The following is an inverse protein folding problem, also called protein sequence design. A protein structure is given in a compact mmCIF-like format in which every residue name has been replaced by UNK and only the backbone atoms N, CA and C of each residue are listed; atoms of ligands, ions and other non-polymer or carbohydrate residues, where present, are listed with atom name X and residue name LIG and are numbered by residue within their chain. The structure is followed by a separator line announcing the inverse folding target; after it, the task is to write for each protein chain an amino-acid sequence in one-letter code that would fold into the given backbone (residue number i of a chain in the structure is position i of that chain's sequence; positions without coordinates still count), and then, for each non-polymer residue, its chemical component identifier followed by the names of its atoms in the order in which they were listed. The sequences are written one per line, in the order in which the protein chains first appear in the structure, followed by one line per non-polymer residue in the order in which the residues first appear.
data_IF_405913727780
#
_entry.id   IF_405913727780
#
_cell.length_a   1.000
_cell.length_b   1.000
_cell.length_c   1.000
_cell.angle_alpha   90.00
_cell.angle_beta   90.00
_cell.angle_gamma   90.00
#
_symmetry.space_group_name_H-M   'P 1'
#
loop_
_entity.id
_entity.type
_entity.pdbx_description
1 polymer ?
#
# COMPACT_ATOMS: atom_id res chain seq x y z
N UNK A 1 13.24 -2.12 -3.91
CA UNK A 1 12.38 -1.95 -2.49
C UNK A 1 11.01 -3.11 -2.80
N UNK A 2 10.11 -2.23 -3.79
CA UNK A 2 8.72 -3.21 -3.97
C UNK A 2 8.65 -4.07 -4.71
N UNK A 3 9.76 -4.43 -5.40
CA UNK A 3 9.70 -6.35 -6.16
C UNK A 3 9.84 -7.04 -4.73
N UNK A 4 11.02 -6.91 -4.24
CA UNK A 4 11.83 -7.43 -3.06
C UNK A 4 10.23 -8.05 -2.24
N UNK A 5 9.44 -6.88 -1.41
CA UNK A 5 8.26 -6.72 -1.11
C UNK A 5 7.14 -7.35 -1.44
N UNK A 6 6.94 -7.76 -2.81
CA UNK A 6 5.75 -8.48 -3.21
C UNK A 6 6.05 -10.00 -3.49
N UNK A 7 7.36 -9.68 -3.64
CA UNK A 7 8.12 -11.70 -3.57
C UNK A 7 8.16 -12.41 -2.51
N UNK A 8 8.07 -11.45 -1.04
CA UNK A 8 8.40 -12.08 0.31
C UNK A 8 6.78 -11.93 0.43
N UNK A 9 5.61 -12.48 0.05
CA UNK A 9 4.86 -12.76 0.80
C UNK A 9 4.20 -14.22 1.08
N UNK A 10 3.96 -13.96 2.55
CA UNK A 10 4.48 -15.39 3.45
C UNK A 10 3.03 -16.32 3.54
N UNK A 11 1.81 -15.70 2.84
CA UNK A 11 0.01 -16.34 2.82
C UNK A 11 0.23 -16.87 1.76
N UNK A 12 -0.69 -17.96 1.75
CA UNK A 12 -0.52 -18.08 -0.19
C UNK A 12 -1.74 -16.95 -0.18
N UNK A 13 -1.91 -16.33 -1.71
CA UNK A 13 -3.05 -15.52 -2.39
C UNK A 13 -4.03 -16.23 -2.46
N UNK A 14 -5.20 -15.79 -1.70
CA UNK A 14 -6.27 -16.31 -2.72
C UNK A 14 -6.58 -16.18 -4.50
N UNK A 15 -6.81 -17.48 -4.30
CA UNK A 15 -7.09 -17.61 -5.76
C UNK A 15 -7.87 -15.85 -6.94
N UNK A 16 -7.34 -15.60 -7.95
CA UNK A 16 -7.95 -14.60 -8.79
C UNK A 16 -9.49 -15.41 -9.44
N UNK A 17 -10.06 -14.23 -9.34
CA UNK A 17 -11.21 -14.72 -9.85
C UNK A 17 -12.13 -13.75 -10.72
N UNK A 18 -12.71 -13.36 -11.87
CA UNK A 18 -13.81 -12.17 -12.38
C UNK A 18 -13.94 -11.40 -11.40
N UNK A 19 -14.77 -11.89 -9.96
CA UNK A 19 -14.58 -11.52 -9.27
C UNK A 19 -14.23 -10.76 -8.01
N UNK A 20 -12.74 -11.09 -8.15
CA UNK A 20 -12.04 -11.42 -6.73
C UNK A 20 -10.26 -11.27 -7.50
N UNK A 21 -10.26 -9.47 -8.42
CA UNK A 21 -9.09 -9.49 -8.88
C UNK A 21 -7.99 -8.89 -8.23
N UNK A 22 -7.05 -9.21 -8.27
CA UNK A 22 -6.29 -8.66 -6.63
C UNK A 22 -5.78 -7.16 -7.29
N UNK A 23 -6.13 -6.30 -6.56
CA UNK A 23 -5.70 -4.57 -7.05
C UNK A 23 -4.71 -3.97 -6.47
N UNK A 24 -3.90 -3.13 -6.90
CA UNK A 24 -2.73 -3.07 -5.96
C UNK A 24 -2.55 -0.92 -5.85
N UNK A 25 -2.78 -0.92 -5.13
CA UNK A 25 -2.70 1.05 -5.18
C UNK A 25 -1.59 0.87 -4.89
N UNK A 26 -0.80 2.03 -5.49
CA UNK A 26 0.77 2.77 -5.32
C UNK A 26 0.60 4.01 -5.42
N UNK A 27 1.66 4.92 -4.60
CA UNK A 27 2.15 6.25 -4.43
C UNK A 27 2.28 6.35 -6.49
N UNK A 28 2.36 8.15 -6.94
CA UNK A 28 2.48 8.43 -7.64
C UNK A 28 4.10 8.45 -8.15
N UNK A 29 5.09 8.04 -7.25
CA UNK A 29 6.14 8.06 -7.01
C UNK A 29 6.63 6.26 -7.80
N UNK A 30 5.61 5.77 -7.99
CA UNK A 30 6.25 4.16 -8.68
C UNK A 30 5.50 3.88 -10.25
N UNK A 31 4.79 5.07 -10.74
CA UNK A 31 4.74 5.18 -11.99
C UNK A 31 5.09 4.06 -12.64
N UNK A 32 6.62 4.12 -12.91
CA UNK A 32 7.69 3.07 -13.73
C UNK A 32 7.66 1.73 -13.10
N UNK A 33 6.91 1.64 -12.59
CA UNK A 33 7.09 0.33 -11.70
C UNK A 33 5.71 -0.39 -12.27
N UNK A 34 4.65 -0.20 -13.33
CA UNK A 34 3.51 -0.53 -13.61
C UNK A 34 3.54 -2.32 -14.03
N UNK A 35 5.03 -2.85 -15.10
CA UNK A 35 5.16 -3.83 -15.47
C UNK A 35 5.25 -4.76 -14.34
N UNK A 36 6.02 -4.55 -13.09
CA UNK A 36 6.50 -5.42 -12.69
C UNK A 36 5.74 -5.77 -11.33
N UNK A 37 4.28 -5.23 -10.92
CA UNK A 37 3.47 -5.09 -10.54
C UNK A 37 2.45 -6.34 -11.45
N UNK A 38 2.07 -5.47 -12.53
CA UNK A 38 1.58 -6.65 -13.99
C UNK A 38 1.81 -8.00 -13.71
N UNK A 39 3.16 -8.04 -14.02
CA UNK A 39 4.15 -9.37 -13.92
C UNK A 39 3.56 -10.39 -12.60
N UNK A 40 3.28 -9.82 -11.44
CA UNK A 40 3.02 -10.34 -10.17
C UNK A 40 1.35 -10.80 -10.05
N UNK A 41 0.90 -10.62 -10.79
CA UNK A 41 -0.65 -10.71 -11.36
C UNK A 41 -1.65 -9.46 -10.26
N UNK A 42 -1.06 -8.35 -10.38
CA UNK A 42 -1.81 -7.37 -10.03
C UNK A 42 -2.37 -6.07 -10.67
N UNK A 43 -3.18 -6.11 -10.43
CA UNK A 43 -4.10 -4.52 -11.26
C UNK A 43 -3.51 -3.63 -10.21
N UNK A 44 -2.01 -2.44 -11.50
CA UNK A 44 -2.00 -1.54 -10.48
C UNK A 44 -2.80 -0.17 -11.06
N UNK A 45 -2.84 0.23 -9.64
CA UNK A 45 -3.51 1.63 -9.83
C UNK A 45 -2.35 2.07 -9.85
N UNK A 46 -1.54 2.96 -10.36
CA UNK A 46 -0.64 4.10 -10.14
C UNK A 46 -1.11 5.43 -11.06
N UNK A 47 -1.57 6.25 -10.34
CA UNK A 47 -2.14 7.61 -11.16
C UNK A 47 -1.38 9.00 -9.94
N UNK A 48 -0.91 10.02 -10.38
CA UNK A 48 -0.77 11.07 -9.55
C UNK A 48 -2.17 12.35 -9.80
N UNK A 49 -2.44 12.72 -9.14
CA UNK A 49 -3.50 13.47 -8.39
C UNK A 49 -3.91 14.48 -9.34
N UNK A 50 -3.12 15.12 -10.33
CA UNK A 50 -3.52 15.53 -11.51
C UNK A 50 -4.53 14.96 -12.69
N UNK A 51 -3.83 13.87 -13.32
CA UNK A 51 -4.77 12.71 -13.76
C UNK A 51 -6.18 12.20 -13.11
N UNK A 52 -5.88 11.83 -11.64
CA UNK A 52 -6.97 11.17 -11.13
C UNK A 52 -8.69 12.27 -10.89
N UNK A 53 -7.80 14.14 -11.23
CA UNK A 53 -8.79 14.79 -11.32
C UNK A 53 -9.28 15.50 -12.46
N UNK A 54 -8.28 14.76 -13.56
CA UNK A 54 -9.01 15.23 -15.01
C UNK A 54 -9.95 13.97 -15.24
N UNK A 55 -9.55 12.45 -15.14
CA UNK A 55 -10.71 11.43 -14.71
C UNK A 55 -11.92 11.40 -14.20
N UNK A 56 -12.29 12.14 -13.28
CA UNK A 56 -13.28 12.38 -12.68
C UNK A 56 -14.03 12.91 -13.23
N UNK A 57 -13.56 14.20 -13.57
CA UNK A 57 -14.31 15.29 -14.63
C UNK A 57 -14.86 14.21 -16.08
N UNK A 58 -14.07 13.50 -16.34
CA UNK A 58 -14.25 12.82 -18.27
C UNK A 58 -15.41 11.37 -17.80
N UNK A 59 -15.05 11.10 -16.45
CA UNK A 59 -15.90 9.96 -16.55
C UNK A 59 -16.39 9.93 -14.84
N UNK A 60 -17.73 9.90 -15.12
CA UNK A 60 -18.42 10.12 -13.46
C UNK A 60 -18.42 8.44 -12.54
N UNK A 61 -18.24 7.85 -13.40
CA UNK A 61 -17.92 6.37 -12.82
C UNK A 61 -17.15 6.18 -11.95
N UNK A 62 -15.44 6.86 -12.38
CA UNK A 62 -14.53 6.62 -11.89
C UNK A 62 -14.55 6.83 -10.22
N UNK A 63 -14.03 6.14 -9.61
CA UNK A 63 -13.50 6.00 -8.67
C UNK A 63 -11.44 6.31 -7.84
N UNK A 64 -11.35 7.50 -7.84
CA UNK A 64 -10.42 7.54 -7.23
C UNK A 64 -9.87 6.84 -6.26
N UNK A 65 -8.49 6.03 -6.33
CA UNK A 65 -7.93 4.85 -5.14
C UNK A 65 -6.58 5.43 -4.25
N UNK A 66 -6.48 6.96 -4.53
CA UNK A 66 -4.70 7.35 -4.26
C UNK A 66 -5.33 7.49 -2.59
N UNK A 67 -6.60 8.14 -2.20
CA UNK A 67 -6.63 8.00 -0.80
C UNK A 67 -6.41 6.77 0.13
N UNK A 68 -6.21 5.79 -0.95
CA UNK A 68 -5.97 4.19 -0.14
C UNK A 68 -4.52 4.52 0.77
N UNK A 69 -3.60 4.77 -0.25
CA UNK A 69 -2.41 4.88 0.11
C UNK A 69 -2.52 5.93 1.13
N UNK A 70 -2.73 7.02 0.67
CA UNK A 70 -2.53 8.17 2.15
C UNK A 70 -3.44 7.93 3.35
N UNK A 71 -4.11 7.02 3.52
CA UNK A 71 -4.91 6.35 5.29
C UNK A 71 -3.56 5.50 5.26
N UNK A 72 -3.42 4.30 4.32
CA UNK A 72 -1.95 3.29 5.12
C UNK A 72 -0.95 4.40 5.89
N UNK A 73 -0.23 5.66 4.67
CA UNK A 73 0.22 6.58 5.60
C UNK A 73 0.53 7.04 6.78
N UNK A 74 -0.76 7.14 6.73
CA UNK A 74 -1.47 8.16 8.08
C UNK A 74 -1.36 6.85 9.42
N UNK A 75 -1.19 5.54 9.37
CA UNK A 75 -0.88 4.48 10.30
C UNK A 75 0.51 4.67 10.62
N UNK A 76 1.28 4.78 9.83
CA UNK A 76 2.18 4.78 10.26
C UNK A 76 2.86 6.12 10.90
N UNK A 77 1.82 7.18 10.49
CA UNK A 77 1.84 8.93 11.28
C UNK A 77 1.84 8.50 12.73
N UNK A 78 1.01 7.44 13.34
CA UNK A 78 0.68 7.34 14.75
C UNK A 78 2.32 7.01 15.13
N UNK A 79 3.11 6.25 15.01
CA UNK A 79 4.12 5.57 15.76
C UNK A 79 5.78 6.89 15.41
N UNK A 80 5.35 7.25 16.71
CA UNK A 80 6.66 8.97 16.90
C UNK A 80 7.69 8.05 16.72
N UNK A 81 7.91 7.09 16.93
CA UNK A 81 9.20 6.55 16.85
C UNK A 81 9.79 5.88 15.41
N UNK A 82 8.42 5.67 14.06
CA UNK A 82 9.12 6.02 12.92
C UNK A 82 8.71 7.77 11.74
N UNK A 83 7.77 8.07 12.80
CA UNK A 83 7.71 9.57 12.09
C UNK A 83 8.94 10.58 11.86
N UNK A 84 9.98 10.16 13.26
CA UNK A 84 11.15 11.31 13.07
C UNK A 84 12.38 9.88 13.30
N UNK A 85 13.00 9.27 12.38
CA UNK A 85 14.15 8.42 12.34
C UNK A 85 15.10 8.79 12.80
N UNK A 86 15.34 8.59 14.12
CA UNK A 86 16.13 8.67 15.16
C UNK A 86 17.14 7.22 15.30
N UNK A 87 17.09 6.22 14.45
CA UNK A 87 17.86 5.23 14.35
C UNK A 87 18.96 5.38 13.28
N UNK A 88 20.22 5.29 13.18
CA UNK A 88 21.56 5.12 12.95
C UNK A 88 21.62 4.34 12.20
N UNK A 89 21.13 2.64 12.27
CA UNK A 89 21.55 1.68 11.40
C UNK A 89 20.17 1.83 10.41
N UNK A 90 20.64 1.37 9.20
CA UNK A 90 19.13 1.41 8.51
C UNK A 90 18.36 -0.01 8.73
N UNK A 91 19.06 -0.95 8.97
CA UNK A 91 18.90 -2.46 10.04
C UNK A 91 17.47 -2.18 10.95
N UNK A 92 17.42 -1.50 11.95
CA UNK A 92 16.92 -0.94 13.03
C UNK A 92 15.52 -0.04 12.32
N UNK A 93 15.66 0.76 11.73
CA UNK A 93 14.61 1.38 11.34
C UNK A 93 13.40 0.49 10.71
N UNK A 94 14.08 -0.49 9.46
CA UNK A 94 13.45 -1.79 8.68
C UNK A 94 12.59 -2.88 9.79
N UNK A 95 13.40 -2.62 10.84
CA UNK A 95 12.87 -3.50 11.97
C UNK A 95 11.55 -2.70 12.52
N UNK A 96 11.71 -1.85 12.87
CA UNK A 96 10.90 -0.75 13.48
C UNK A 96 9.45 -0.86 12.68
N UNK A 97 9.66 -0.77 11.16
CA UNK A 97 8.90 -0.68 9.93
C UNK A 97 7.93 -2.05 10.21
N UNK A 98 8.35 -2.87 10.34
CA UNK A 98 7.56 -4.27 10.39
C UNK A 98 7.10 -4.62 11.32
N UNK A 99 7.92 -3.75 12.60
CA UNK A 99 6.59 -3.73 13.51
C UNK A 99 5.69 -3.20 13.67
N UNK A 100 5.41 -1.75 13.40
CA UNK A 100 4.40 -0.98 12.91
C UNK A 100 3.25 -1.64 11.96
N UNK A 101 4.19 -2.38 11.13
CA UNK A 101 3.05 -3.02 10.36
C UNK A 101 2.23 -4.68 11.28
N UNK A 102 2.98 -5.03 11.67
CA UNK A 102 2.46 -5.98 12.22
C UNK A 102 1.37 -6.00 13.64
N UNK A 103 1.56 -4.54 14.16
CA UNK A 103 0.95 -4.06 15.35
C UNK A 103 -0.27 -2.86 14.39
N UNK A 104 -0.33 -2.86 12.99
CA UNK A 104 -1.37 -2.22 12.49
C UNK A 104 -2.74 -3.66 11.71
N UNK A 105 -2.04 -4.52 11.60
CA UNK A 105 -2.26 -5.77 11.29
C UNK A 105 -3.38 -6.78 12.52
N UNK A 106 -2.63 -6.66 13.70
CA UNK A 106 -3.43 -6.70 14.44
C UNK A 106 -4.47 -6.06 15.15
N UNK A 107 -4.20 -4.99 15.05
CA UNK A 107 -5.39 -3.97 15.59
C UNK A 107 -6.52 -3.82 14.76
N UNK A 108 -6.57 -4.15 13.46
CA UNK A 108 -7.66 -4.49 12.53
C UNK A 108 -8.15 -5.82 12.02
N UNK A 109 -7.44 -7.14 12.59
CA UNK A 109 -8.20 -7.82 12.63
C UNK A 109 -8.63 -8.30 13.94
N UNK A 110 -8.47 -7.92 15.26
CA UNK A 110 -9.31 -8.00 16.14
C UNK A 110 -9.88 -6.52 16.41
N UNK A 111 -11.14 -6.67 15.99
CA UNK A 111 -12.18 -6.40 16.46
C UNK A 111 -12.21 -5.82 18.09
N UNK A 112 -11.42 -4.64 18.44
CA UNK A 112 -11.64 -4.63 19.97
C UNK A 112 -13.12 -3.66 19.74
N UNK A 113 -14.16 -4.32 20.41
CA UNK A 113 -15.63 -3.71 21.04
C UNK A 113 -15.06 -3.24 22.38
N UNK A 114 -14.48 -2.20 22.24
CA UNK A 114 -15.14 -1.51 23.20
C UNK A 114 -16.78 -0.41 23.48
#
# INVERSE_FOLDING_TARGET
MLEATLDQIVVQRPKSSAKFTQNLCLDAGYTGSKDKVEKRGYIAHIRPRSEEKQELLRNPDFKARRWVVEVTHSFFNRFRKLLVRFEKKAANYLGLLHFACAIIVWRKLIRVHI
#
